data_IF_439283071165
#
_entry.id   IF_439283071165
#
_cell.length_a   1.000
_cell.length_b   1.000
_cell.length_c   1.000
_cell.angle_alpha   90.00
_cell.angle_beta   90.00
_cell.angle_gamma   90.00
#
_symmetry.space_group_name_H-M   'P 1'
#
loop_
_entity.id
_entity.type
_entity.pdbx_description
1 polymer ?
#
# COMPACT_ATOMS: atom_id res chain seq x y z
N UNK A 1 -7.40 23.75 -4.07
CA UNK A 1 -8.35 24.36 -3.33
C UNK A 1 -9.51 24.10 -4.22
N UNK A 2 -10.90 23.67 -3.64
CA UNK A 2 -12.03 23.68 -4.32
C UNK A 2 -12.82 24.46 -3.04
N UNK A 3 -13.47 25.72 -3.62
CA UNK A 3 -14.17 26.38 -2.84
C UNK A 3 -15.70 25.58 -2.82
N UNK A 4 -16.25 25.24 -1.82
CA UNK A 4 -17.39 24.77 -1.84
C UNK A 4 -19.03 25.31 -1.18
N UNK A 5 -19.31 25.83 -2.04
CA UNK A 5 -20.64 26.38 -1.01
C UNK A 5 -21.92 25.38 -0.47
N UNK A 6 -22.57 25.50 0.75
CA UNK A 6 -23.03 24.64 1.35
C UNK A 6 -24.00 24.70 2.23
N UNK A 7 -24.78 23.85 2.70
CA UNK A 7 -26.25 24.37 3.71
C UNK A 7 -25.67 23.54 4.94
N UNK A 8 -25.39 23.88 6.17
CA UNK A 8 -25.84 23.03 7.50
C UNK A 8 -27.01 22.71 7.97
N UNK A 9 -26.75 21.48 8.78
CA UNK A 9 -28.23 20.81 9.49
C UNK A 9 -28.79 21.99 9.96
N UNK A 10 -28.13 22.83 10.60
CA UNK A 10 -28.64 24.22 11.35
C UNK A 10 -29.54 25.00 10.80
N UNK A 11 -29.55 25.46 8.60
CA UNK A 11 -29.43 26.10 8.39
C UNK A 11 -28.96 27.18 7.60
N UNK A 12 -27.34 27.52 8.22
CA UNK A 12 -26.71 28.46 8.27
C UNK A 12 -25.89 28.20 6.25
N UNK A 13 -25.50 28.96 5.97
CA UNK A 13 -24.95 28.77 5.06
C UNK A 13 -23.44 29.06 4.82
N UNK A 14 -22.13 27.87 4.55
CA UNK A 14 -20.71 28.45 4.35
C UNK A 14 -20.80 27.97 2.93
N UNK A 15 -19.16 28.54 3.09
CA UNK A 15 -18.23 28.27 2.11
C UNK A 15 -16.93 28.33 2.74
N UNK A 16 -16.29 27.19 2.16
CA UNK A 16 -15.17 26.70 2.92
C UNK A 16 -14.25 26.21 1.26
N UNK A 17 -12.81 25.91 1.33
CA UNK A 17 -11.85 25.46 0.56
C UNK A 17 -11.50 24.18 0.98
N UNK A 18 -12.22 23.23 0.17
CA UNK A 18 -11.44 22.03 0.43
C UNK A 18 -10.31 21.44 -0.07
N UNK A 19 -9.59 20.84 0.45
CA UNK A 19 -9.70 19.89 1.51
C UNK A 19 -9.89 20.47 3.24
N UNK A 20 -10.86 20.19 3.91
CA UNK A 20 -10.51 20.78 5.04
C UNK A 20 -9.29 19.93 6.02
N UNK A 21 -8.42 20.06 6.60
CA UNK A 21 -7.89 19.80 8.40
C UNK A 21 -8.80 18.76 8.66
N UNK A 22 -8.71 17.57 9.43
CA UNK A 22 -9.36 17.01 10.36
C UNK A 22 -10.29 17.56 11.27
N UNK A 23 -8.92 18.22 11.94
CA UNK A 23 -9.59 19.21 13.07
C UNK A 23 -10.82 20.52 12.46
N UNK A 24 -10.50 21.26 11.38
CA UNK A 24 -11.65 21.67 10.64
C UNK A 24 -13.20 20.97 10.58
N UNK A 25 -13.03 19.92 9.98
CA UNK A 25 -13.66 18.67 9.83
C UNK A 25 -14.73 18.68 11.12
N UNK A 26 -14.18 18.09 12.05
CA UNK A 26 -14.92 17.92 13.34
C UNK A 26 -15.33 19.27 13.72
N UNK A 27 -14.91 20.41 13.91
CA UNK A 27 -15.22 21.87 14.53
C UNK A 27 -16.39 22.28 13.43
N UNK A 28 -16.42 22.02 12.02
CA UNK A 28 -17.39 22.74 11.25
C UNK A 28 -18.87 21.53 11.21
N UNK A 29 -18.53 20.41 10.78
CA UNK A 29 -18.99 19.62 10.24
C UNK A 29 -19.20 18.52 11.67
N UNK A 30 -19.91 18.79 12.59
CA UNK A 30 -19.92 17.72 13.76
C UNK A 30 -21.31 16.55 13.36
N UNK A 31 -22.15 17.47 12.65
CA UNK A 31 -23.55 16.02 11.98
C UNK A 31 -22.84 15.47 10.83
N UNK A 32 -21.20 15.60 10.22
CA UNK A 32 -20.94 15.11 8.89
C UNK A 32 -21.98 15.28 8.08
N UNK A 33 -22.89 15.55 7.77
CA UNK A 33 -23.67 15.94 6.80
C UNK A 33 -23.90 17.38 6.16
N UNK A 34 -23.68 17.40 4.91
CA UNK A 34 -23.69 18.54 4.44
C UNK A 34 -24.82 18.77 3.38
N UNK A 35 -25.64 19.75 2.87
CA UNK A 35 -26.70 20.05 1.53
C UNK A 35 -25.55 20.76 0.70
N UNK A 36 -25.53 20.23 -0.29
CA UNK A 36 -24.72 21.03 -1.23
C UNK A 36 -25.54 22.26 -1.91
N UNK A 37 -24.90 23.38 -2.39
CA UNK A 37 -25.50 24.62 -2.72
C UNK A 37 -25.19 24.26 -4.29
N UNK A 38 -25.60 24.95 -5.17
CA UNK A 38 -25.43 25.06 -6.84
C UNK A 38 -24.11 25.46 -7.16
N UNK A 39 -23.12 24.25 -7.73
CA UNK A 39 -21.67 25.00 -8.55
C UNK A 39 -21.94 24.53 -9.86
N UNK A 40 -21.34 25.11 -10.44
CA UNK A 40 -21.67 25.26 -12.20
C UNK A 40 -19.91 25.07 -12.67
N UNK A 41 -19.04 25.29 -12.20
CA UNK A 41 -17.69 25.19 -12.54
C UNK A 41 -17.05 23.97 -12.95
N UNK A 42 -17.86 23.12 -12.01
CA UNK A 42 -16.93 21.88 -11.27
C UNK A 42 -17.83 20.62 -11.68
N UNK A 43 -17.58 19.91 -12.77
CA UNK A 43 -18.55 18.97 -13.42
C UNK A 43 -18.75 17.67 -12.58
N UNK A 44 -18.08 16.94 -12.17
CA UNK A 44 -18.00 16.21 -11.01
C UNK A 44 -18.76 16.43 -9.76
N UNK A 45 -18.86 18.11 -9.72
CA UNK A 45 -19.76 18.22 -7.96
C UNK A 45 -20.96 19.03 -8.63
N UNK A 46 -21.06 19.58 -9.95
CA UNK A 46 -22.31 20.16 -10.50
C UNK A 46 -23.82 18.89 -10.71
N UNK A 47 -23.10 17.74 -10.97
CA UNK A 47 -24.02 16.82 -10.94
C UNK A 47 -24.66 16.24 -9.82
N UNK A 48 -24.09 17.02 -8.28
CA UNK A 48 -24.40 16.28 -7.45
C UNK A 48 -25.02 17.62 -6.50
N UNK A 49 -25.41 18.94 -7.32
CA UNK A 49 -26.07 19.99 -6.54
C UNK A 49 -27.45 19.44 -5.63
N UNK A 50 -27.09 20.06 -4.64
CA UNK A 50 -28.31 20.08 -3.97
C UNK A 50 -28.73 18.51 -3.16
N UNK A 51 -28.00 17.52 -3.54
CA UNK A 51 -27.56 16.48 -2.52
C UNK A 51 -26.99 16.81 -1.61
N UNK A 52 -27.70 15.94 -0.33
CA UNK A 52 -26.91 15.51 0.96
C UNK A 52 -25.66 14.56 0.94
N UNK A 53 -24.57 15.23 1.30
CA UNK A 53 -23.15 14.50 1.08
C UNK A 53 -22.46 14.16 2.72
N UNK A 54 -21.53 13.24 2.74
CA UNK A 54 -21.25 13.09 4.33
C UNK A 54 -19.76 14.27 3.91
N UNK A 55 -19.85 15.01 4.57
CA UNK A 55 -18.75 15.95 4.23
C UNK A 55 -17.13 15.04 4.63
N UNK A 56 -16.69 14.11 5.18
CA UNK A 56 -15.51 13.58 5.07
C UNK A 56 -15.01 12.96 3.60
N UNK A 57 -16.71 12.05 3.57
CA UNK A 57 -16.40 11.40 2.01
C UNK A 57 -15.87 12.64 0.83
N UNK A 58 -16.50 14.02 0.73
CA UNK A 58 -16.26 14.87 -0.23
C UNK A 58 -15.06 15.37 0.41
N UNK A 59 -14.38 15.62 1.47
CA UNK A 59 -12.86 15.88 1.77
C UNK A 59 -12.39 14.96 1.15
N UNK A 60 -11.90 13.79 1.26
CA UNK A 60 -11.59 12.77 1.25
C UNK A 60 -11.39 12.20 -0.78
N UNK A 61 -12.90 12.72 -1.05
CA UNK A 61 -12.94 12.79 -2.55
C UNK A 61 -11.97 13.88 -3.18
N UNK A 62 -12.18 15.10 -2.79
CA UNK A 62 -11.21 16.26 -3.05
C UNK A 62 -10.10 16.49 -2.85
N UNK A 63 -9.42 15.92 -1.90
CA UNK A 63 -8.16 15.63 -1.54
C UNK A 63 -7.76 14.71 -2.49
N UNK A 64 -8.46 13.61 -3.25
CA UNK A 64 -7.69 12.80 -4.01
C UNK A 64 -7.70 13.46 -5.30
N UNK A 65 -9.14 13.89 -5.42
CA UNK A 65 -8.84 14.80 -7.20
C UNK A 65 -7.50 15.91 -7.11
N UNK A 66 -7.54 16.65 -6.35
CA UNK A 66 -6.66 17.68 -6.34
C UNK A 66 -5.24 17.22 -6.11
N UNK A 67 -5.30 16.32 -5.77
CA UNK A 67 -3.58 15.74 -6.16
C UNK A 67 -3.20 14.87 -7.50
N UNK A 68 -4.56 14.75 -8.34
CA UNK A 68 -4.35 14.45 -10.08
C UNK A 68 -3.68 15.60 -10.22
N UNK A 69 -2.90 15.24 -11.75
CA UNK A 69 -2.41 16.43 -12.69
C UNK A 69 -3.29 16.96 -13.59
N UNK A 70 -3.59 18.20 -14.06
CA UNK A 70 -4.52 19.01 -14.59
C UNK A 70 -4.84 17.78 -15.91
N UNK A 71 -3.90 17.36 -16.52
CA UNK A 71 -4.83 16.31 -17.66
C UNK A 71 -5.36 15.29 -17.42
N UNK A 72 -5.24 14.93 -15.74
CA UNK A 72 -6.12 13.84 -15.13
C UNK A 72 -7.59 14.24 -14.37
N UNK A 73 -7.13 15.62 -14.22
CA UNK A 73 -8.65 15.71 -14.12
C UNK A 73 -9.34 16.20 -15.32
N UNK A 74 -8.84 16.31 -16.13
CA UNK A 74 -9.30 16.34 -17.35
C UNK A 74 -10.37 15.36 -17.76
N UNK A 75 -9.07 14.26 -17.82
CA UNK A 75 -10.14 12.86 -17.99
C UNK A 75 -11.16 12.52 -16.86
N UNK A 76 -11.03 12.91 -15.40
CA UNK A 76 -12.17 12.57 -14.55
C UNK A 76 -13.76 13.27 -15.13
N UNK A 77 -12.75 14.07 -15.44
CA UNK A 77 -14.17 15.15 -15.92
C UNK A 77 -15.27 14.70 -16.93
N UNK A 78 -14.25 14.15 -18.11
CA UNK A 78 -14.56 13.54 -19.10
C UNK A 78 -15.67 12.34 -18.83
N UNK A 79 -14.73 11.65 -18.09
CA UNK A 79 -16.05 10.60 -17.63
C UNK A 79 -17.01 10.90 -17.15
N UNK A 80 -17.04 11.97 -16.37
CA UNK A 80 -18.26 12.87 -15.33
C UNK A 80 -19.22 13.03 -16.40
N UNK A 81 -19.01 13.91 -17.19
CA UNK A 81 -19.69 14.28 -18.48
C UNK A 81 -20.71 13.66 -19.26
N UNK A 82 -20.21 12.02 -19.52
CA UNK A 82 -20.61 10.94 -20.00
C UNK A 82 -21.35 10.03 -18.98
N UNK A 83 -21.43 10.15 -17.73
CA UNK A 83 -21.49 9.02 -16.83
C UNK A 83 -21.89 10.21 -15.37
N UNK A 84 -23.54 11.33 -15.58
CA UNK A 84 -23.85 12.09 -14.72
C UNK A 84 -24.11 11.69 -12.92
N UNK A 85 -24.10 10.10 -12.91
CA UNK A 85 -24.85 9.70 -11.98
C UNK A 85 -23.72 8.99 -11.19
N UNK A 86 -22.70 8.80 -11.47
CA UNK A 86 -21.54 8.35 -10.80
C UNK A 86 -21.08 8.60 -9.31
N UNK A 87 -21.33 7.99 -8.46
CA UNK A 87 -21.09 8.46 -6.16
C UNK A 87 -19.43 9.02 -6.80
N UNK A 88 -19.54 9.66 -5.16
CA UNK A 88 -17.88 9.42 -5.20
C UNK A 88 -17.38 8.55 -4.95
N UNK A 89 -17.70 7.20 -4.43
CA UNK A 89 -16.73 6.38 -4.13
C UNK A 89 -16.68 6.03 -5.82
N UNK A 90 -17.70 5.38 -6.80
CA UNK A 90 -17.60 5.20 -8.15
C UNK A 90 -16.49 6.07 -8.54
N UNK A 91 -16.45 7.49 -8.24
CA UNK A 91 -15.08 8.19 -8.95
C UNK A 91 -13.94 7.94 -8.42
N UNK A 92 -14.11 7.68 -7.07
CA UNK A 92 -12.85 7.34 -6.69
C UNK A 92 -11.88 5.98 -7.27
N UNK A 93 -13.38 5.10 -7.58
CA UNK A 93 -12.76 3.93 -8.44
C UNK A 93 -12.00 3.97 -9.54
N UNK A 94 -13.01 5.25 -10.59
CA UNK A 94 -12.27 5.49 -11.44
C UNK A 94 -10.83 6.16 -11.92
N UNK A 95 -10.65 7.21 -10.77
CA UNK A 95 -9.31 7.50 -10.25
C UNK A 95 -8.26 6.07 -10.13
N UNK A 96 -8.54 5.31 -9.19
CA UNK A 96 -7.88 4.08 -9.03
C UNK A 96 -7.38 3.35 -10.53
N UNK A 97 -8.11 3.16 -11.40
CA UNK A 97 -7.98 2.77 -12.47
C UNK A 97 -8.32 3.29 -13.54
N UNK A 98 -7.65 4.88 -13.61
CA UNK A 98 -7.35 5.83 -14.55
C UNK A 98 -6.89 5.53 -15.87
N UNK A 99 -6.08 4.76 -15.57
CA UNK A 99 -5.02 3.33 -16.80
C UNK A 99 -6.16 2.99 -17.50
N UNK A 100 -7.53 2.47 -17.61
CA UNK A 100 -8.21 2.13 -18.28
C UNK A 100 -8.98 3.01 -19.21
N UNK A 101 -8.48 3.90 -19.27
CA UNK A 101 -9.58 5.26 -19.78
C UNK A 101 -8.51 5.68 -20.74
N UNK A 102 -8.19 6.42 -22.06
CA UNK A 102 -7.40 7.06 -22.74
C UNK A 102 -7.98 8.54 -23.19
N UNK A 103 -7.19 9.85 -22.54
CA UNK A 103 -8.18 10.93 -22.98
C UNK A 103 -6.99 11.40 -24.24
N UNK A 104 -7.31 11.61 -25.68
CA UNK A 104 -7.27 12.53 -26.17
C UNK A 104 -7.32 13.59 -26.62
N UNK A 105 -6.96 14.98 -26.18
CA UNK A 105 -7.25 16.54 -26.30
C UNK A 105 -6.84 17.79 -27.28
N UNK A 106 -6.23 16.45 -28.06
CA UNK A 106 -5.67 17.22 -29.17
C UNK A 106 -5.87 16.87 -30.46
N UNK A 107 -6.35 17.23 -30.95
CA UNK A 107 -6.80 17.07 -32.75
C UNK A 107 -5.76 16.29 -33.46
N UNK A 108 -4.49 16.67 -33.60
CA UNK A 108 -3.54 15.98 -34.38
C UNK A 108 -3.01 14.77 -33.66
N UNK A 109 -3.17 14.45 -32.67
CA UNK A 109 -2.78 13.32 -31.85
C UNK A 109 -4.13 12.39 -32.29
N UNK A 110 -5.44 12.63 -32.03
CA UNK A 110 -6.60 11.84 -32.74
C UNK A 110 -6.57 11.70 -33.96
N UNK A 111 -5.87 12.81 -34.88
CA UNK A 111 -6.09 12.45 -36.14
C UNK A 111 -5.10 11.59 -37.27
N UNK A 112 -4.02 11.78 -36.91
CA UNK A 112 -2.58 10.75 -36.72
C UNK A 112 -2.35 9.46 -36.05
N UNK A 113 -2.64 8.46 -36.65
CA UNK A 113 -2.91 7.20 -35.99
C UNK A 113 -1.87 7.07 -35.28
N UNK A 114 -1.10 7.24 -35.92
CA UNK A 114 0.54 6.50 -34.98
C UNK A 114 0.51 7.34 -33.79
N UNK A 115 0.61 8.28 -33.92
CA UNK A 115 0.02 9.57 -32.80
C UNK A 115 -0.83 9.16 -31.47
N UNK A 116 -1.91 8.65 -32.29
CA UNK A 116 -3.19 8.25 -31.37
C UNK A 116 -2.96 7.08 -30.13
N UNK A 117 -2.40 6.28 -31.15
CA UNK A 117 -1.70 4.61 -30.71
C UNK A 117 -0.68 4.98 -29.46
N UNK A 118 0.44 6.08 -29.95
CA UNK A 118 1.38 5.98 -28.60
C UNK A 118 0.78 6.63 -26.97
N UNK A 119 0.13 7.64 -28.15
CA UNK A 119 -0.55 8.36 -26.74
C UNK A 119 -1.83 7.35 -25.98
N UNK A 120 -2.73 6.37 -26.17
CA UNK A 120 -3.13 5.42 -25.46
C UNK A 120 -2.67 4.79 -24.88
N UNK A 121 -1.20 4.58 -25.43
CA UNK A 121 -0.41 3.37 -24.64
C UNK A 121 0.28 3.87 -23.84
N UNK A 122 1.02 5.30 -23.78
CA UNK A 122 1.40 5.92 -22.72
C UNK A 122 0.39 5.77 -21.48
N UNK A 123 -0.83 6.24 -22.10
CA UNK A 123 -1.97 6.12 -20.66
C UNK A 123 -2.26 4.69 -20.01
N UNK A 124 -2.07 3.58 -21.24
CA UNK A 124 -2.55 2.59 -20.67
C UNK A 124 -1.47 1.86 -19.77
N UNK A 125 -0.47 2.18 -19.78
CA UNK A 125 0.88 1.85 -19.01
C UNK A 125 1.80 3.12 -18.27
N UNK A 126 0.95 3.99 -17.35
CA UNK A 126 1.42 4.90 -16.84
C UNK A 126 3.22 4.59 -15.92
N UNK A 127 2.97 3.08 -15.46
CA UNK A 127 4.79 2.77 -15.04
C UNK A 127 5.79 2.56 -15.66
N UNK A 128 5.21 2.42 -17.01
CA UNK A 128 6.48 1.61 -18.54
C UNK A 128 5.78 0.62 -18.60
N UNK A 129 5.87 -0.03 -19.94
CA UNK A 129 5.46 -1.04 -20.84
C UNK A 129 5.76 -2.33 -19.83
N UNK A 130 5.56 -3.34 -19.78
CA UNK A 130 6.05 -4.63 -19.28
C UNK A 130 6.39 -5.43 -19.99
N UNK A 131 7.80 -6.40 -19.48
CA UNK A 131 8.38 -6.71 -20.42
C UNK A 131 8.12 -7.68 -21.33
N UNK A 132 8.44 -7.54 -22.38
CA UNK A 132 7.77 -8.55 -23.84
C UNK A 132 5.97 -8.08 -24.45
N UNK A 133 5.80 -7.17 -24.32
CA UNK A 133 4.70 -6.44 -24.76
C UNK A 133 5.12 -5.41 -25.77
N UNK A 134 6.64 -5.26 -26.09
CA UNK A 134 7.23 -3.89 -26.94
C UNK A 134 7.49 -4.73 -28.07
N UNK A 135 6.22 -4.73 -29.01
CA UNK A 135 6.49 -4.67 -30.62
C UNK A 135 7.71 -4.17 -31.28
N UNK A 136 8.22 -4.09 -31.65
CA UNK A 136 9.97 -4.03 -32.22
C UNK A 136 9.51 -2.63 -32.43
N UNK A 137 10.35 -1.45 -32.27
CA UNK A 137 10.44 -0.24 -32.62
C UNK A 137 10.15 0.17 -34.21
N UNK A 138 9.42 -0.83 -35.11
CA UNK A 138 8.82 -0.66 -36.05
C UNK A 138 8.02 0.36 -36.24
N UNK A 139 7.74 1.34 -37.18
CA UNK A 139 7.00 2.50 -37.23
C UNK A 139 5.89 1.87 -37.80
N UNK A 140 5.61 1.04 -38.65
CA UNK A 140 4.31 0.35 -39.22
C UNK A 140 3.12 -0.29 -38.41
N UNK A 141 3.62 -0.92 -37.19
CA UNK A 141 2.71 -1.40 -36.31
C UNK A 141 1.78 -0.19 -35.66
N UNK A 142 2.47 0.66 -35.25
CA UNK A 142 1.55 2.01 -34.55
C UNK A 142 0.59 2.61 -35.42
N UNK A 143 0.73 2.66 -36.49
CA UNK A 143 0.02 3.24 -37.56
C UNK A 143 -1.80 2.02 -37.44
N UNK A 144 -1.27 1.25 -37.99
CA UNK A 144 -1.77 0.20 -38.03
C UNK A 144 -3.06 0.34 -36.88
N UNK A 145 -2.17 0.07 -35.45
CA UNK A 145 -2.82 -0.24 -34.18
C UNK A 145 -3.68 1.10 -33.63
N UNK A 146 -3.62 3.12 -34.38
CA UNK A 146 -4.31 3.62 -34.07
C UNK A 146 -5.12 3.87 -34.41
N UNK A 147 -5.21 3.22 -36.40
CA UNK A 147 -6.47 2.55 -37.29
C UNK A 147 -7.62 1.85 -36.31
N UNK A 148 -6.79 0.81 -35.91
CA UNK A 148 -7.60 -0.40 -35.13
C UNK A 148 -8.29 0.52 -34.05
N UNK A 149 -7.90 1.31 -33.02
CA UNK A 149 -8.43 1.70 -32.21
C UNK A 149 -9.54 2.95 -32.22
N UNK A 150 -9.32 3.67 -33.80
CA UNK A 150 -10.90 4.19 -33.71
C UNK A 150 -11.54 3.69 -34.00
N UNK A 151 -11.56 2.33 -34.93
CA UNK A 151 -12.76 1.44 -35.39
C UNK A 151 -13.10 0.52 -34.29
N UNK A 152 -12.28 0.50 -33.54
CA UNK A 152 -12.96 -0.54 -32.47
C UNK A 152 -13.20 -0.49 -31.04
N UNK A 153 -11.96 0.56 -30.74
CA UNK A 153 -12.22 1.04 -29.11
C UNK A 153 -13.66 1.83 -28.59
N UNK A 154 -14.88 1.57 -27.82
CA UNK A 154 -15.30 2.75 -27.36
C UNK A 154 -14.98 3.81 -27.30
N UNK A 155 -15.35 5.07 -27.91
CA UNK A 155 -14.58 6.45 -27.70
C UNK A 155 -15.74 7.37 -27.99
N UNK A 156 -16.15 8.14 -27.21
CA UNK A 156 -16.89 9.46 -26.63
C UNK A 156 -15.98 11.27 -27.23
N UNK A 157 -16.87 11.71 -28.16
CA UNK A 157 -16.16 12.91 -27.59
C UNK A 157 -16.90 14.12 -26.41
N UNK A 158 -16.41 14.68 -25.77
CA UNK A 158 -16.33 15.09 -24.37
C UNK A 158 -16.40 16.82 -25.03
N UNK A 159 -16.27 17.83 -23.97
CA UNK A 159 -15.77 19.33 -23.90
C UNK A 159 -14.39 19.11 -23.26
N UNK A 160 -13.42 17.76 -23.31
CA UNK A 160 -12.28 17.56 -23.19
C UNK A 160 -11.24 17.15 -23.95
N UNK A 161 -12.03 16.38 -25.03
CA UNK A 161 -11.77 15.83 -25.93
C UNK A 161 -12.46 14.25 -26.32
N UNK A 162 -10.96 13.52 -27.05
CA UNK A 162 -11.91 12.11 -27.20
C UNK A 162 -11.59 11.07 -25.90
N UNK A 163 -12.45 10.64 -25.46
CA UNK A 163 -12.23 9.82 -24.14
C UNK A 163 -12.90 8.00 -24.88
N UNK A 164 -11.41 7.45 -24.88
CA UNK A 164 -11.42 6.22 -25.17
C UNK A 164 -11.86 4.80 -24.05
N UNK A 165 -12.67 4.31 -23.66
CA UNK A 165 -12.33 2.76 -23.23
C UNK A 165 -11.65 1.98 -23.49
N UNK A 166 -10.14 1.59 -22.88
CA UNK A 166 -8.82 1.30 -23.25
C UNK A 166 -9.43 -0.52 -22.12
N UNK A 167 -10.07 -0.38 -21.69
CA UNK A 167 -10.78 -1.43 -20.54
C UNK A 167 -12.16 -1.30 -20.16
N UNK A 168 -13.21 -2.24 -20.17
CA UNK A 168 -14.66 -2.16 -20.17
C UNK A 168 -15.01 -2.70 -18.75
N UNK A 169 -13.84 -3.52 -18.04
CA UNK A 169 -14.17 -4.59 -16.77
C UNK A 169 -13.36 -3.80 -15.82
N UNK A 170 -14.39 -2.62 -15.06
CA UNK A 170 -14.14 -2.40 -13.65
C UNK A 170 -14.34 -3.15 -12.49
N UNK A 171 -13.29 -3.70 -12.30
CA UNK A 171 -13.71 -4.55 -10.91
C UNK A 171 -14.96 -3.89 -10.56
N UNK A 172 -16.32 -4.49 -9.63
CA UNK A 172 -17.27 -4.58 -9.21
C UNK A 172 -17.15 -3.86 -7.71
N UNK A 173 -17.26 -2.45 -7.05
CA UNK A 173 -17.14 -2.32 -5.51
C UNK A 173 -18.47 -3.07 -4.63
N UNK A 174 -18.00 -3.84 -4.03
CA UNK A 174 -18.82 -4.30 -3.03
C UNK A 174 -19.73 -3.39 -2.18
N UNK A 175 -21.33 -3.97 -1.64
CA UNK A 175 -21.77 -2.83 -1.60
C UNK A 175 -22.13 -1.83 -0.28
N UNK A 176 -21.32 -2.23 0.55
CA UNK A 176 -20.84 -1.50 1.97
C UNK A 176 -19.61 -1.08 2.03
N UNK A 177 -18.80 -1.21 0.97
CA UNK A 177 -17.14 -0.57 0.67
C UNK A 177 -17.18 0.32 0.39
N UNK A 178 -16.47 1.59 1.56
CA UNK A 178 -15.67 2.81 0.71
C UNK A 178 -14.31 3.02 0.76
N UNK A 179 -14.14 2.84 -1.06
CA UNK A 179 -12.93 2.49 -1.15
C UNK A 179 -12.13 3.84 -0.46
N UNK A 180 -10.66 3.09 -0.38
CA UNK A 180 -9.94 3.89 0.72
C UNK A 180 -9.51 5.01 -0.58
N UNK A 181 -8.85 6.39 -0.70
CA UNK A 181 -9.21 7.39 -0.92
C UNK A 181 -7.30 7.82 -1.58
N UNK A 182 -6.75 6.41 -1.87
CA UNK A 182 -5.54 6.39 -2.51
C UNK A 182 -5.14 6.03 -3.67
N UNK A 183 -4.39 6.48 -4.88
CA UNK A 183 -4.80 6.33 -6.00
C UNK A 183 -3.98 4.74 -6.16
N UNK A 184 -3.27 4.25 -5.80
CA UNK A 184 -2.11 3.70 -6.01
C UNK A 184 -2.87 2.51 -5.06
N UNK A 185 -2.93 1.45 -5.66
CA UNK A 185 -3.34 -0.09 -4.90
C UNK A 185 -2.29 -0.81 -4.81
N UNK A 186 -1.03 -0.77 -3.94
CA UNK A 186 -0.45 -2.04 -3.69
C UNK A 186 -0.94 -2.92 -3.14
N UNK A 187 -0.83 -4.50 -3.47
CA UNK A 187 -1.19 -5.72 -2.94
C UNK A 187 -0.46 -5.72 -1.63
N UNK A 188 -1.09 -5.76 -0.55
CA UNK A 188 -0.56 -6.32 0.53
C UNK A 188 -0.36 -7.93 0.54
N UNK A 189 0.34 -7.78 1.60
CA UNK A 189 0.49 -9.04 2.34
C UNK A 189 -0.15 -9.71 3.04
N UNK A 190 -0.52 -8.54 4.27
CA UNK A 190 -1.47 -8.17 5.28
C UNK A 190 -2.58 -7.75 4.93
N UNK A 191 -4.12 -8.00 4.72
CA UNK A 191 -4.58 -6.79 4.43
C UNK A 191 -5.50 -6.44 5.55
N UNK A 192 -5.86 -5.21 5.77
CA UNK A 192 -6.39 -4.48 6.94
C UNK A 192 -8.07 -4.07 6.08
N UNK A 193 -8.80 -4.46 7.03
CA UNK A 193 -10.08 -3.82 7.24
C UNK A 193 -10.76 -3.38 8.26
N UNK A 194 -11.24 -2.26 8.16
CA UNK A 194 -12.37 -1.42 9.35
C UNK A 194 -13.53 -1.69 8.57
N UNK A 195 -14.52 -1.86 9.94
CA UNK A 195 -15.85 -2.15 9.77
C UNK A 195 -16.52 -1.54 10.52
N UNK A 196 -17.80 -0.60 10.81
CA UNK A 196 -18.58 -0.27 11.29
C UNK A 196 -19.78 -1.32 11.38
N UNK A 197 -19.74 -1.30 12.93
CA UNK A 197 -20.44 -3.14 13.36
C UNK A 197 -21.60 -2.29 13.03
N UNK A 198 -22.38 -1.24 13.30
CA UNK A 198 -24.22 -0.91 12.94
C UNK A 198 -24.25 -0.95 11.84
N UNK A 199 -23.63 -0.19 10.87
CA UNK A 199 -24.37 -0.33 9.31
C UNK A 199 -23.79 -0.88 8.27
N UNK A 200 -22.43 -2.01 9.02
CA UNK A 200 -21.57 -3.14 7.98
C UNK A 200 -20.88 -2.40 6.82
N UNK A 201 -20.77 -0.82 7.30
CA UNK A 201 -19.69 0.03 5.68
C UNK A 201 -18.53 -0.28 6.71
N UNK A 202 -17.37 -0.81 5.09
CA UNK A 202 -16.23 -0.75 5.64
C UNK A 202 -15.34 -0.27 4.48
N UNK A 203 -13.82 0.15 5.11
CA UNK A 203 -13.14 0.55 4.45
C UNK A 203 -11.69 -0.56 4.25
N UNK A 204 -11.02 -0.92 3.16
CA UNK A 204 -9.75 -1.99 2.99
C UNK A 204 -8.63 -0.38 3.45
N UNK A 205 -7.78 -0.67 4.12
CA UNK A 205 -6.71 0.21 4.35
C UNK A 205 -5.50 -0.13 3.69
N UNK A 206 -4.82 1.52 2.79
CA UNK A 206 -3.48 0.90 2.33
C UNK A 206 -2.68 0.48 2.73
N UNK A 207 -1.26 0.30 2.30
CA UNK A 207 -0.30 0.65 2.93
C UNK A 207 0.39 1.71 3.70
N UNK A 208 0.66 1.92 4.29
CA UNK A 208 0.99 3.29 5.54
C UNK A 208 -0.20 4.45 5.17
N UNK A 209 -0.22 4.94 6.26
CA UNK A 209 -1.20 5.93 6.34
C UNK A 209 -0.65 7.03 7.45
N UNK A 210 -1.04 8.41 7.39
CA UNK A 210 -0.17 9.17 8.77
C UNK A 210 -1.85 8.56 9.45
N UNK A 211 -1.75 8.81 10.90
CA UNK A 211 -2.64 8.87 11.89
C UNK A 211 -3.89 9.63 11.78
N UNK A 212 -3.94 10.95 11.18
CA UNK A 212 -4.61 12.04 10.70
C UNK A 212 -5.76 11.93 9.81
N UNK A 213 -4.80 11.15 8.26
CA UNK A 213 -5.82 10.23 7.06
C UNK A 213 -6.22 9.46 7.75
N UNK A 214 -5.97 8.13 8.18
CA UNK A 214 -6.45 6.93 8.70
C UNK A 214 -7.61 7.43 9.22
N UNK A 215 -7.59 8.21 10.78
CA UNK A 215 -8.98 8.98 11.29
C UNK A 215 -9.91 9.27 10.53
N UNK A 216 -9.45 10.50 9.60
CA UNK A 216 -10.34 11.05 8.81
C UNK A 216 -10.86 10.21 7.84
N UNK A 217 -10.30 9.32 7.01
CA UNK A 217 -10.85 7.80 6.02
C UNK A 217 -11.45 7.04 7.40
N UNK A 218 -11.30 6.73 8.35
CA UNK A 218 -12.12 5.81 9.23
C UNK A 218 -13.58 6.53 9.91
N UNK A 219 -13.45 8.27 9.93
CA UNK A 219 -14.88 8.84 9.91
C UNK A 219 -15.54 8.76 8.77
N UNK A 220 -15.29 8.50 7.30
CA UNK A 220 -15.90 8.11 6.64
C UNK A 220 -17.20 7.48 6.79
N UNK A 221 -16.92 6.24 7.93
CA UNK A 221 -17.63 4.97 7.95
C UNK A 221 -19.08 5.27 8.54
N UNK A 222 -19.18 6.89 9.43
CA UNK A 222 -20.62 7.14 9.96
C UNK A 222 -20.58 6.47 11.34
N UNK A 223 -19.25 6.99 12.47
CA UNK A 223 -19.06 6.34 13.67
C UNK A 223 -18.47 7.82 14.65
N UNK A 224 -18.84 7.80 15.50
CA UNK A 224 -18.52 9.24 16.48
C UNK A 224 -16.82 8.72 16.69
N UNK A 225 -16.71 8.06 16.74
CA UNK A 225 -15.13 7.73 16.91
C UNK A 225 -14.91 6.52 16.57
N UNK A 226 -13.34 6.41 16.24
CA UNK A 226 -12.51 5.30 15.43
C UNK A 226 -12.79 4.02 16.32
N UNK A 227 -12.73 4.04 17.41
CA UNK A 227 -12.82 3.12 18.49
C UNK A 227 -14.30 2.34 18.56
N UNK A 228 -15.41 2.90 17.88
CA UNK A 228 -16.51 2.30 17.44
C UNK A 228 -16.44 1.34 16.77
N UNK A 229 -15.10 1.53 15.80
CA UNK A 229 -15.43 0.26 14.54
C UNK A 229 -14.35 -0.83 15.13
N UNK A 230 -14.86 -1.82 14.26
CA UNK A 230 -14.10 -3.30 14.46
C UNK A 230 -13.13 -3.47 12.91
N UNK A 231 -12.00 -3.96 13.90
CA UNK A 231 -10.56 -4.35 12.67
C UNK A 231 -10.51 -5.41 12.61
N UNK A 232 -10.69 -6.30 11.20
CA UNK A 232 -9.78 -7.25 10.87
C UNK A 232 -8.85 -7.67 10.07
N UNK A 233 -8.69 -8.57 10.41
CA UNK A 233 -7.18 -8.71 9.20
C UNK A 233 -7.08 -9.97 8.58
N UNK A 234 -6.88 -9.82 7.49
CA UNK A 234 -6.72 -10.97 6.53
C UNK A 234 -5.20 -11.45 6.11
N UNK A 235 -5.01 -12.81 5.89
CA UNK A 235 -3.84 -13.30 5.53
C UNK A 235 -3.77 -13.11 3.55
N UNK A 236 -3.30 -12.31 3.16
CA UNK A 236 -3.15 -11.97 1.75
C UNK A 236 -2.05 -13.21 1.16
N UNK A 237 -0.62 -12.87 1.56
CA UNK A 237 0.43 -13.66 0.80
C UNK A 237 1.79 -13.33 1.82
N UNK A 238 1.26 -13.26 3.08
CA UNK A 238 2.17 -13.38 4.48
C UNK A 238 2.99 -14.84 5.13
N UNK A 239 3.77 -15.47 5.37
CA UNK A 239 3.96 -16.46 6.00
C UNK A 239 3.00 -16.89 6.60
N UNK A 240 2.35 -18.14 6.68
CA UNK A 240 1.00 -18.85 7.78
C UNK A 240 1.64 -18.63 8.65
N UNK A 241 2.88 -18.50 9.61
CA UNK A 241 3.32 -19.38 10.77
C UNK A 241 4.08 -17.62 11.37
N UNK A 242 4.09 -16.80 10.84
CA UNK A 242 4.12 -15.51 11.05
C UNK A 242 3.01 -14.84 11.01
N UNK A 243 2.49 -14.58 10.13
CA UNK A 243 0.86 -14.41 10.73
C UNK A 243 0.06 -14.49 11.68
N UNK A 244 -0.09 -15.95 12.09
CA UNK A 244 -0.80 -16.69 13.18
C UNK A 244 -0.02 -16.03 14.38
N UNK A 245 1.80 -15.92 14.82
CA UNK A 245 2.18 -14.99 15.33
C UNK A 245 1.95 -13.38 16.04
N UNK A 246 1.72 -12.99 15.02
CA UNK A 246 1.31 -11.44 15.22
C UNK A 246 -0.34 -11.15 15.43
N UNK A 247 -1.73 -12.00 14.47
CA UNK A 247 -2.61 -11.71 14.61
C UNK A 247 -3.04 -11.43 16.02
N UNK A 248 -3.35 -12.44 17.08
CA UNK A 248 -3.73 -12.33 18.38
C UNK A 248 -3.43 -10.82 19.24
N UNK A 249 -1.88 -10.15 18.68
CA UNK A 249 -1.25 -9.58 19.18
C UNK A 249 -2.02 -8.18 18.66
N UNK A 250 -2.29 -7.95 17.36
CA UNK A 250 -2.79 -7.06 16.98
C UNK A 250 -4.14 -6.88 16.52
N UNK A 251 -5.27 -7.39 16.36
CA UNK A 251 -6.38 -7.76 17.11
C UNK A 251 -7.13 -6.98 18.48
N UNK A 252 -5.98 -7.42 19.82
CA UNK A 252 -5.75 -6.88 20.80
C UNK A 252 -5.33 -4.95 21.20
N UNK A 253 -4.83 -5.08 19.82
CA UNK A 253 -4.38 -3.56 19.80
C UNK A 253 -5.55 -2.53 18.99
N UNK A 254 -5.30 -0.76 19.43
CA UNK A 254 -6.07 -0.29 18.53
C UNK A 254 -5.40 -0.19 17.48
N UNK A 255 -6.45 -0.05 16.65
CA UNK A 255 -6.73 0.46 14.88
C UNK A 255 -5.25 0.84 14.18
N UNK A 256 -4.62 1.95 14.90
CA UNK A 256 -4.13 2.99 14.79
C UNK A 256 -2.81 2.53 14.56
N UNK A 257 -2.59 1.88 16.14
CA UNK A 257 -1.06 1.42 16.20
C UNK A 257 -1.42 -0.56 15.06
N UNK A 258 -1.65 -0.85 15.23
CA UNK A 258 -2.17 -2.11 14.19
C UNK A 258 -1.79 -1.61 12.89
N UNK A 259 -2.07 -0.55 12.36
CA UNK A 259 -2.47 -0.65 11.01
C UNK A 259 -0.81 0.17 10.70
N UNK A 260 -0.08 0.55 11.62
CA UNK A 260 1.30 1.40 11.42
C UNK A 260 2.04 -0.09 11.64
N UNK A 261 1.72 -1.03 12.31
CA UNK A 261 2.45 -2.28 12.27
C UNK A 261 2.22 -2.85 10.76
N UNK A 262 1.16 -3.21 10.58
CA UNK A 262 0.66 -3.84 9.35
C UNK A 262 1.60 -3.51 8.22
N UNK A 263 1.26 -2.17 7.93
CA UNK A 263 2.02 -1.44 7.32
C UNK A 263 3.77 -1.58 7.05
N UNK A 264 4.20 -1.77 8.23
CA UNK A 264 5.65 -1.82 7.89
C UNK A 264 6.04 -3.22 7.99
N UNK A 265 5.22 -4.05 7.96
CA UNK A 265 5.28 -5.41 7.97
C UNK A 265 5.28 -5.93 6.22
N UNK A 266 4.31 -5.54 5.45
CA UNK A 266 4.01 -5.13 4.40
C UNK A 266 4.77 -4.50 3.35
N UNK A 267 6.05 -3.59 3.69
CA UNK A 267 6.75 -3.25 3.11
C UNK A 267 8.42 -3.92 2.96
N UNK A 268 8.31 -4.96 4.27
CA UNK A 268 9.36 -5.94 4.17
C UNK A 268 9.60 -6.57 3.39
N UNK A 269 11.10 -7.14 2.35
CA UNK A 269 11.17 -8.09 1.54
C UNK A 269 11.44 -9.58 2.02
N UNK A 270 11.78 -10.38 1.28
CA UNK A 270 11.67 -11.43 1.60
C UNK A 270 12.25 -12.19 2.93
N UNK A 271 14.21 -11.55 2.62
CA UNK A 271 14.63 -11.98 3.76
C UNK A 271 14.84 -11.32 4.94
N UNK A 272 13.75 -10.32 4.83
CA UNK A 272 13.55 -9.39 6.35
C UNK A 272 12.55 -10.34 6.49
N UNK A 273 11.29 -10.34 6.06
CA UNK A 273 10.44 -11.94 6.88
C UNK A 273 11.03 -12.71 7.27
N UNK A 274 11.65 -13.46 6.62
CA UNK A 274 12.18 -14.98 7.01
C UNK A 274 13.35 -14.53 8.44
N UNK A 275 13.77 -13.53 8.46
CA UNK A 275 14.66 -13.12 10.09
C UNK A 275 13.57 -12.50 10.84
N UNK A 276 12.40 -11.74 10.65
CA UNK A 276 11.36 -11.79 11.73
C UNK A 276 10.55 -12.73 12.11
N UNK A 277 10.40 -14.05 11.13
CA UNK A 277 9.91 -15.25 11.73
C UNK A 277 10.70 -15.66 12.28
N UNK A 278 11.63 -15.94 12.58
CA UNK A 278 13.43 -16.63 12.57
C UNK A 278 13.12 -16.31 14.53
N UNK A 279 13.25 -15.06 13.97
CA UNK A 279 13.25 -13.94 15.11
C UNK A 279 12.19 -14.14 16.72
N UNK A 280 10.59 -14.37 16.08
CA UNK A 280 9.42 -15.06 16.51
C UNK A 280 9.53 -16.64 17.08
N UNK A 281 9.95 -17.16 16.56
CA UNK A 281 10.12 -18.74 16.98
C UNK A 281 10.79 -18.79 17.93
N UNK A 282 11.55 -18.17 19.07
CA UNK A 282 12.81 -18.25 19.82
C UNK A 282 12.37 -17.37 20.83
N UNK A 283 11.26 -16.21 20.61
CA UNK A 283 11.33 -15.12 21.36
C UNK A 283 9.41 -15.02 21.36
N UNK A 284 8.84 -15.47 22.89
CA UNK A 284 7.54 -15.25 23.53
C UNK A 284 7.37 -13.63 23.25
N UNK A 285 6.22 -13.14 22.45
CA UNK A 285 6.05 -11.42 22.35
C UNK A 285 4.32 -11.42 22.44
N UNK A 286 3.88 -10.94 23.83
CA UNK A 286 2.45 -11.21 23.77
C UNK A 286 2.26 -9.43 23.75
N UNK A 287 2.88 -8.11 23.78
CA UNK A 287 2.49 -6.73 23.48
C UNK A 287 3.41 -6.37 22.12
N UNK A 288 2.51 -5.67 21.80
CA UNK A 288 2.54 -5.00 20.20
C UNK A 288 3.97 -3.78 20.52
N UNK A 289 4.16 -3.64 21.23
CA UNK A 289 5.76 -2.40 21.63
C UNK A 289 6.99 -3.28 21.47
N UNK A 290 6.72 -4.71 21.91
CA UNK A 290 7.59 -5.37 22.27
C UNK A 290 7.80 -5.40 20.51
N UNK A 291 6.46 -6.20 19.26
CA UNK A 291 6.81 -6.49 18.03
C UNK A 291 7.29 -5.38 17.37
N UNK A 292 6.42 -4.20 17.59
CA UNK A 292 7.44 -2.88 17.37
C UNK A 292 9.15 -2.42 16.91
N UNK A 293 9.31 -2.57 18.49
CA UNK A 293 10.60 -2.81 18.75
C UNK A 293 11.63 -3.94 17.57
N UNK A 294 11.21 -5.06 18.07
CA UNK A 294 11.98 -6.17 17.14
C UNK A 294 11.69 -5.78 16.09
N UNK A 295 10.58 -5.15 15.22
CA UNK A 295 10.61 -5.15 13.82
C UNK A 295 11.50 -3.47 13.51
N UNK A 296 11.86 -2.57 14.17
CA UNK A 296 12.35 -1.39 14.17
C UNK A 296 13.68 -1.35 13.98
N UNK A 297 14.20 -3.19 14.83
CA UNK A 297 15.76 -3.24 15.17
C UNK A 297 15.73 -4.91 13.79
N UNK A 298 15.03 -4.82 13.43
CA UNK A 298 14.97 -6.24 12.33
C UNK A 298 16.52 -6.35 11.41
N UNK A 299 17.26 -4.92 10.94
CA UNK A 299 18.11 -5.01 10.42
C UNK A 299 19.33 -5.42 11.58
N UNK A 300 19.43 -5.21 12.17
CA UNK A 300 20.69 -5.31 13.58
C UNK A 300 20.61 -6.97 13.66
N UNK A 301 19.72 -7.47 13.29
CA UNK A 301 20.00 -9.23 13.14
C UNK A 301 20.30 -9.84 12.17
N UNK A 302 21.15 -10.43 12.01
CA UNK A 302 21.44 -11.13 10.61
C UNK A 302 21.45 -12.85 10.74
N UNK A 303 20.37 -12.99 9.93
CA UNK A 303 20.46 -14.59 10.09
C UNK A 303 21.64 -15.07 8.72
N UNK A 304 22.71 -15.85 8.71
CA UNK A 304 23.65 -16.39 8.20
C UNK A 304 22.82 -17.84 7.75
N UNK A 305 22.41 -18.14 6.90
CA UNK A 305 21.89 -18.89 5.89
C UNK A 305 23.16 -20.33 5.49
N UNK A 306 22.83 -21.80 5.83
CA UNK A 306 23.69 -22.73 6.23
C UNK A 306 22.81 -23.95 5.07
N UNK A 307 23.89 -24.41 4.13
CA UNK A 307 23.55 -26.04 3.86
C UNK A 307 23.32 -27.22 4.54
N UNK A 308 24.44 -27.31 5.66
CA UNK A 308 24.89 -28.68 6.37
C UNK A 308 24.13 -27.84 7.68
N UNK A 309 24.13 -26.50 8.21
CA UNK A 309 23.79 -26.28 9.49
C UNK A 309 24.78 -26.83 10.85
N UNK A 310 25.66 -26.12 10.91
CA UNK A 310 27.19 -26.69 11.03
C UNK A 310 27.96 -25.32 11.68
N UNK A 311 28.31 -25.63 12.94
CA UNK A 311 28.63 -24.21 13.73
C UNK A 311 30.45 -24.09 12.57
N UNK A 312 30.99 -25.14 11.94
CA UNK A 312 32.15 -24.92 11.19
C UNK A 312 32.08 -24.02 9.86
N UNK A 313 30.30 -24.51 9.18
CA UNK A 313 30.04 -24.23 7.84
C UNK A 313 29.96 -22.15 8.58
N UNK A 314 29.33 -22.15 9.33
CA UNK A 314 28.86 -20.82 10.00
C UNK A 314 30.45 -20.23 10.20
N UNK A 315 31.34 -20.68 11.01
CA UNK A 315 32.63 -19.97 10.83
C UNK A 315 33.07 -19.70 9.23
N UNK A 316 33.05 -20.75 8.75
CA UNK A 316 33.82 -20.33 7.32
C UNK A 316 33.31 -19.30 6.66
N UNK A 317 31.50 -19.71 6.47
CA UNK A 317 31.03 -18.03 6.26
C UNK A 317 31.55 -16.29 6.30
N UNK A 318 31.70 -16.52 7.71
CA UNK A 318 31.78 -15.34 8.74
C UNK A 318 33.13 -14.70 8.53
N UNK A 319 34.28 -15.49 8.36
CA UNK A 319 35.31 -15.41 8.21
C UNK A 319 35.53 -15.22 6.57
N UNK A 320 35.05 -15.94 5.74
CA UNK A 320 35.29 -15.57 4.30
C UNK A 320 34.16 -13.98 4.28
N UNK A 321 33.07 -13.52 5.14
CA UNK A 321 32.75 -12.38 4.40
C UNK A 321 34.02 -11.22 5.59
N UNK A 322 34.19 -11.19 6.31
CA UNK A 322 34.78 -10.54 6.78
C UNK A 322 36.45 -10.25 6.44
N UNK A 323 36.65 -11.29 5.56
CA UNK A 323 37.84 -11.19 4.46
C UNK A 323 37.58 -10.92 3.02
N UNK A 324 36.41 -10.11 2.56
CA UNK A 324 36.01 -9.72 1.35
C UNK A 324 36.97 -8.50 0.78
N UNK A 325 37.60 -7.80 1.63
CA UNK A 325 38.49 -6.97 1.28
C UNK A 325 39.85 -6.68 0.92
N UNK A 326 40.03 -7.94 1.82
CA UNK A 326 42.01 -8.67 1.87
C UNK A 326 42.22 -9.95 1.69
N UNK A 327 41.01 -10.90 0.54
CA UNK A 327 41.02 -12.04 -0.07
C UNK A 327 43.01 -12.22 -0.52
N UNK A 328 43.86 -12.48 0.01
CA UNK A 328 45.05 -12.72 -1.10
C UNK A 328 44.91 -14.10 -1.13
N UNK A 329 45.36 -14.80 -2.19
CA UNK A 329 46.06 -16.36 -2.73
C UNK A 329 46.68 -16.98 -1.80
N UNK A 330 47.51 -16.54 -0.72
CA UNK A 330 48.05 -17.05 0.50
C UNK A 330 46.75 -17.67 1.59
N UNK A 331 45.93 -16.94 1.56
CA UNK A 331 44.77 -17.03 2.61
C UNK A 331 43.87 -18.50 2.08
N UNK A 332 43.77 -18.34 1.00
CA UNK A 332 43.30 -20.20 0.43
C UNK A 332 43.93 -21.15 0.86
N UNK A 333 45.43 -21.16 1.07
CA UNK A 333 46.28 -21.78 1.52
C UNK A 333 45.80 -22.32 3.30
N UNK A 334 45.72 -21.32 3.66
CA UNK A 334 45.26 -21.26 5.15
C UNK A 334 43.90 -21.55 5.65
N UNK A 335 43.19 -21.84 4.76
CA UNK A 335 41.50 -22.19 4.88
C UNK A 335 42.06 -23.83 5.33
N UNK A 336 42.72 -24.47 4.54
CA UNK A 336 42.53 -26.01 5.04
C UNK A 336 43.51 -26.27 6.46
N UNK A 337 43.74 -25.40 6.87
CA UNK A 337 44.24 -25.65 8.30
C UNK A 337 43.64 -25.42 9.48
N UNK A 338 42.68 -24.41 8.70
CA UNK A 338 41.69 -23.57 10.06
C UNK A 338 40.97 -24.49 10.70
N UNK A 339 40.85 -24.68 11.78
CA UNK A 339 39.71 -25.57 12.65
C UNK A 339 38.29 -24.90 12.87
N UNK A 340 37.77 -24.77 12.12
CA UNK A 340 36.66 -24.17 11.67
C UNK A 340 35.44 -24.56 12.68
N UNK A 341 35.45 -26.17 13.57
CA UNK A 341 34.20 -25.97 14.35
C UNK A 341 34.88 -25.28 15.79
N UNK A 342 36.31 -25.25 16.09
CA UNK A 342 36.53 -24.95 17.19
C UNK A 342 36.10 -23.36 17.40
N UNK A 343 36.28 -22.55 15.97
CA UNK A 343 36.59 -21.02 15.76
C UNK A 343 34.84 -21.12 15.83
N UNK A 344 34.17 -21.69 15.01
CA UNK A 344 32.50 -21.66 15.14
C UNK A 344 31.95 -21.93 16.35
N UNK A 345 32.08 -22.90 17.70
CA UNK A 345 31.93 -23.00 18.81
C UNK A 345 32.44 -21.86 19.68
N UNK A 346 33.80 -21.26 19.52
CA UNK A 346 33.99 -19.98 20.13
C UNK A 346 33.42 -18.51 20.07
N UNK A 347 33.11 -18.42 18.73
CA UNK A 347 32.11 -17.43 18.09
C UNK A 347 30.66 -17.46 18.39
N UNK A 348 30.13 -18.92 18.60
CA UNK A 348 28.88 -19.10 19.14
C UNK A 348 28.65 -18.38 20.65
N UNK A 349 29.67 -19.16 21.42
CA UNK A 349 29.87 -19.43 22.93
C UNK A 349 29.72 -17.55 23.51
N UNK A 350 31.11 -17.05 22.71
CA UNK A 350 31.12 -15.68 22.94
C UNK A 350 29.61 -14.50 22.29
N UNK A 351 29.03 -14.57 21.70
CA UNK A 351 28.24 -13.87 21.34
C UNK A 351 26.39 -14.32 21.26
N UNK A 352 25.75 -13.68 20.96
CA UNK A 352 24.20 -14.75 21.64
C UNK A 352 23.96 -14.71 20.00
N UNK A 353 24.04 -16.08 19.51
CA UNK A 353 23.70 -16.51 18.12
C UNK A 353 23.02 -17.90 18.75
N UNK A 354 22.10 -18.03 17.96
CA UNK A 354 21.27 -19.14 17.99
C UNK A 354 20.93 -19.80 16.47
N UNK A 355 20.92 -21.33 16.91
CA UNK A 355 21.04 -21.94 15.80
C UNK A 355 19.65 -22.38 15.42
N UNK A 356 18.93 -22.36 14.08
CA UNK A 356 17.79 -22.15 13.49
C UNK A 356 17.89 -23.25 12.55
N UNK A 357 16.69 -23.73 11.77
CA UNK A 357 16.77 -24.67 11.15
C UNK A 357 17.64 -24.74 9.74
N UNK A 358 17.50 -23.18 9.28
CA UNK A 358 18.19 -23.27 8.14
C UNK A 358 19.93 -22.44 8.62
N UNK A 359 20.32 -22.08 9.53
CA UNK A 359 21.33 -21.26 10.01
C UNK A 359 21.49 -21.12 11.12
N UNK A 360 22.09 -19.86 11.08
CA UNK A 360 22.28 -18.98 12.48
C UNK A 360 21.93 -17.78 12.52
N UNK A 361 21.04 -17.19 13.64
CA UNK A 361 20.93 -16.05 13.68
C UNK A 361 21.78 -15.58 14.63
N UNK A 362 22.22 -14.23 13.96
CA UNK A 362 22.95 -13.63 14.98
C UNK A 362 21.96 -12.46 16.21
N UNK A 363 21.62 -12.63 16.83
CA UNK A 363 21.11 -11.51 17.83
C UNK A 363 22.16 -10.34 18.45
N UNK A 364 21.49 -9.64 18.26
CA UNK A 364 21.84 -8.02 19.18
C UNK A 364 21.99 -8.01 20.54
N UNK A 365 23.12 -7.22 21.20
CA UNK A 365 23.30 -7.49 22.68
C UNK A 365 22.53 -6.93 23.75
N UNK A 366 21.86 -5.64 23.06
CA UNK A 366 20.48 -5.35 23.42
C UNK A 366 19.26 -5.83 23.46
N UNK A 367 19.11 -7.47 22.81
CA UNK A 367 18.24 -8.24 22.55
C UNK A 367 18.70 -9.59 23.29
N UNK A 368 19.93 -9.49 23.60
CA UNK A 368 20.49 -10.83 24.08
C UNK A 368 19.56 -11.71 25.21
N UNK A 369 19.00 -11.15 25.85
CA UNK A 369 18.15 -11.42 27.41
C UNK A 369 16.96 -11.94 26.93
N UNK A 370 16.20 -11.50 25.55
CA UNK A 370 15.53 -12.49 25.57
C UNK A 370 15.04 -14.01 24.72
N UNK A 371 16.28 -13.83 24.28
CA UNK A 371 17.11 -15.44 24.59
C UNK A 371 17.99 -16.46 24.58
N UNK A 372 18.26 -16.04 26.18
CA UNK A 372 18.85 -16.48 27.12
C UNK A 372 18.06 -17.59 27.70
N UNK A 373 16.79 -17.59 28.06
CA UNK A 373 15.78 -18.44 28.53
C UNK A 373 15.68 -19.56 27.10
N UNK A 374 15.73 -19.50 25.97
CA UNK A 374 15.42 -20.42 25.12
C UNK A 374 16.60 -21.42 24.82
N UNK A 375 17.89 -20.73 25.11
CA UNK A 375 19.28 -21.37 25.05
C UNK A 375 19.34 -22.56 26.31
N UNK A 376 18.56 -22.03 27.34
CA UNK A 376 18.74 -23.01 28.66
C UNK A 376 17.77 -24.44 28.58
N UNK A 377 16.82 -24.51 27.64
CA UNK A 377 15.76 -25.76 27.78
C UNK A 377 16.61 -26.69 26.46
N UNK A 378 17.28 -26.70 26.02
CA UNK A 378 18.21 -27.92 25.14
C UNK A 378 19.15 -28.20 25.97
N UNK A 379 19.53 -27.59 27.10
CA UNK A 379 20.35 -28.23 28.21
C UNK A 379 20.00 -28.98 28.79
N UNK A 380 18.39 -29.62 28.80
CA UNK A 380 17.86 -30.21 30.24
C UNK A 380 17.07 -31.36 29.15
N UNK A 381 16.86 -31.82 28.10
CA UNK A 381 16.63 -32.79 27.48
C UNK A 381 17.61 -33.42 27.13
#
# INVERSE_FOLDING_TARGET
>A
MTNIRFRMNNGDIGSYDFPLTLTQLKEFFPNRTIELLEEKFIPWLNTRNHQTLNAYELNAFVRLYESLTDFEQKKINAIVSLNPSLTLNELTQHIQYLHYFGLINNFDDYTVSDNLARELFVQHYPNGVPDGIIGTDNEPEWFDDGDWAKQHLEHHQTDYGWLFVLNDKLPSIPENEKLYHSRWLEEPSVQVTVTNPTNQSFIRLPLCLDDTELEESCLRLDVESIDDLTLSIENMNLDGELFNHIKPILLESNIQLSNSFISNINKLHYKEIQCLNTVLDYIHVDDQSQLQVILASLHDFKLVETEINTQAEYASIKLKELARNNWVECQKWIDDFIDYDAVGKTMIDNNTIVQTENGFLEVPEEYSHFFENSLTKEEKL
#
